data_IF_310254853085
#
_entry.id   IF_310254853085
#
_cell.length_a   1.000
_cell.length_b   1.000
_cell.length_c   1.000
_cell.angle_alpha   90.00
_cell.angle_beta   90.00
_cell.angle_gamma   90.00
#
_symmetry.space_group_name_H-M   'P 1'
#
loop_
_entity.id
_entity.type
_entity.pdbx_description
1 polymer ?
#
# COMPACT_ATOMS: atom_id res chain seq x y z
N UNK A 1 -23.02 20.06 -6.15
CA UNK A 1 -23.59 18.94 -7.08
C UNK A 1 -22.35 18.23 -6.90
N UNK A 2 -22.46 16.87 -6.62
CA UNK A 2 -22.13 16.02 -6.50
C UNK A 2 -21.40 14.89 -7.30
N UNK A 3 -20.09 14.92 -7.56
CA UNK A 3 -19.85 13.48 -8.12
C UNK A 3 -19.49 12.72 -7.58
N UNK A 4 -20.80 11.66 -6.99
CA UNK A 4 -20.80 10.38 -6.27
C UNK A 4 -20.18 9.57 -7.01
N UNK A 5 -19.20 9.15 -6.42
CA UNK A 5 -18.51 7.73 -6.88
C UNK A 5 -19.63 6.28 -7.00
N UNK A 6 -20.86 6.57 -6.48
CA UNK A 6 -22.36 5.68 -6.31
C UNK A 6 -22.53 5.19 -7.97
N UNK A 7 -22.25 6.14 -9.20
CA UNK A 7 -22.16 5.46 -10.25
C UNK A 7 -21.39 4.78 -11.26
N UNK A 8 -20.55 4.41 -10.70
CA UNK A 8 -19.05 3.47 -11.33
C UNK A 8 -18.75 1.92 -10.46
N UNK A 9 -19.09 2.13 -9.08
CA UNK A 9 -18.96 1.54 -8.45
C UNK A 9 -20.71 1.27 -7.79
N UNK A 10 -21.66 0.77 -8.57
CA UNK A 10 -23.04 0.80 -8.27
C UNK A 10 -23.49 -0.74 -7.53
N UNK A 11 -24.09 -1.28 -6.94
CA UNK A 11 -23.85 -2.82 -6.20
C UNK A 11 -23.73 -3.58 -7.03
N UNK A 12 -24.41 -3.93 -8.04
CA UNK A 12 -24.23 -4.99 -8.92
C UNK A 12 -22.87 -5.03 -9.26
N UNK A 13 -22.01 -3.98 -9.51
CA UNK A 13 -20.93 -4.02 -9.99
C UNK A 13 -19.90 -4.14 -8.89
N UNK A 14 -19.86 -3.98 -7.57
CA UNK A 14 -19.48 -4.52 -6.29
C UNK A 14 -19.53 -5.95 -6.45
N UNK A 15 -20.97 -6.32 -6.23
CA UNK A 15 -20.76 -7.93 -6.31
C UNK A 15 -20.10 -8.70 -7.49
N UNK A 16 -20.91 -8.36 -8.12
CA UNK A 16 -19.28 -9.14 -9.84
C UNK A 16 -17.94 -9.16 -9.32
N UNK A 17 -17.69 -7.63 -8.85
CA UNK A 17 -16.25 -7.93 -8.48
C UNK A 17 -16.00 -8.71 -6.99
N UNK A 18 -16.77 -8.52 -6.14
CA UNK A 18 -16.32 -9.75 -5.13
C UNK A 18 -16.07 -10.88 -5.46
N UNK A 19 -17.77 -11.56 -6.62
CA UNK A 19 -17.62 -12.64 -7.25
C UNK A 19 -16.74 -13.29 -8.00
N UNK A 20 -15.68 -12.32 -8.79
CA UNK A 20 -14.45 -12.30 -9.60
C UNK A 20 -13.16 -12.66 -8.62
N UNK A 21 -13.10 -12.07 -7.36
CA UNK A 21 -11.89 -11.77 -6.08
C UNK A 21 -12.32 -13.26 -6.00
N UNK A 22 -13.36 -13.59 -5.18
CA UNK A 22 -13.97 -15.32 -5.07
C UNK A 22 -13.05 -16.14 -5.58
N UNK A 23 -13.42 -16.05 -7.01
CA UNK A 23 -13.33 -17.33 -7.83
C UNK A 23 -11.92 -17.35 -8.06
N UNK A 24 -11.20 -16.01 -7.97
CA UNK A 24 -9.78 -15.62 -8.41
C UNK A 24 -9.20 -16.51 -7.25
N UNK A 25 -9.35 -16.20 -5.71
CA UNK A 25 -8.75 -16.71 -4.43
C UNK A 25 -9.04 -18.41 -4.14
N UNK A 26 -10.35 -18.93 -4.39
CA UNK A 26 -10.51 -20.11 -4.75
C UNK A 26 -9.78 -21.09 -5.48
N UNK A 27 -9.31 -20.58 -6.96
CA UNK A 27 -8.27 -21.11 -8.06
C UNK A 27 -6.68 -20.92 -7.47
N UNK A 28 -6.73 -19.95 -6.83
CA UNK A 28 -5.21 -19.74 -6.37
C UNK A 28 -5.18 -20.51 -4.88
N UNK A 29 -6.21 -21.03 -4.36
CA UNK A 29 -5.88 -21.82 -2.97
C UNK A 29 -5.54 -22.98 -2.87
N UNK A 30 -5.84 -23.30 -4.27
CA UNK A 30 -5.40 -25.12 -4.37
C UNK A 30 -3.89 -24.97 -4.37
N UNK A 31 -3.31 -24.19 -5.24
CA UNK A 31 -2.17 -24.07 -5.69
C UNK A 31 -1.03 -23.84 -4.53
N UNK A 32 -1.57 -23.21 -3.54
CA UNK A 32 -1.15 -22.41 -2.60
C UNK A 32 -1.05 -23.24 -1.47
N UNK A 33 -1.96 -24.49 -1.46
CA UNK A 33 -2.18 -25.64 -0.57
C UNK A 33 -1.09 -26.25 -0.99
N UNK A 34 -1.34 -26.94 -2.37
CA UNK A 34 0.03 -27.91 -2.69
C UNK A 34 1.64 -27.58 -2.01
N UNK A 35 1.63 -26.39 -2.80
CA UNK A 35 2.92 -25.47 -2.84
C UNK A 35 3.64 -25.57 -1.32
N UNK A 36 3.00 -25.11 -0.32
CA UNK A 36 2.37 -25.01 1.29
C UNK A 36 3.21 -26.40 1.74
N UNK A 37 2.87 -27.78 1.71
CA UNK A 37 3.14 -29.29 1.89
C UNK A 37 4.78 -29.12 0.95
N UNK A 38 5.11 -29.33 0.63
CA UNK A 38 6.46 -29.04 -0.53
C UNK A 38 6.76 -28.33 0.00
N UNK A 39 6.92 -27.24 0.22
CA UNK A 39 7.97 -26.12 0.90
C UNK A 39 8.06 -26.14 2.43
N UNK A 40 7.08 -26.94 3.30
CA UNK A 40 7.38 -27.27 4.29
C UNK A 40 8.26 -28.51 4.83
N UNK A 41 7.91 -29.72 3.76
CA UNK A 41 9.27 -30.83 3.71
C UNK A 41 10.41 -29.99 3.39
N UNK A 42 10.56 -29.15 2.27
CA UNK A 42 11.68 -28.61 1.83
C UNK A 42 12.35 -28.40 3.15
N UNK A 43 11.68 -27.43 3.78
CA UNK A 43 12.17 -26.38 5.15
C UNK A 43 12.59 -27.62 6.45
N UNK A 44 11.53 -28.59 6.65
CA UNK A 44 12.10 -29.96 7.44
C UNK A 44 13.79 -30.70 7.00
N UNK A 45 13.80 -30.90 5.78
CA UNK A 45 14.77 -31.36 5.23
C UNK A 45 15.85 -30.55 5.55
N UNK A 46 16.10 -29.18 5.04
CA UNK A 46 16.92 -28.91 5.46
C UNK A 46 17.29 -28.21 6.74
N UNK A 47 16.77 -28.69 7.73
CA UNK A 47 16.90 -28.85 9.52
C UNK A 47 17.50 -30.25 9.67
N UNK A 48 17.04 -30.79 9.36
CA UNK A 48 17.46 -32.39 9.53
C UNK A 48 19.02 -32.73 8.80
N UNK A 49 18.61 -32.43 7.99
CA UNK A 49 20.33 -32.39 7.12
C UNK A 49 21.61 -31.68 7.33
N UNK A 50 22.68 -31.83 7.43
CA UNK A 50 23.69 -31.44 7.63
C UNK A 50 24.02 -30.08 6.65
N UNK A 51 23.73 -28.27 7.16
CA UNK A 51 24.05 -27.67 5.58
C UNK A 51 25.24 -27.78 5.34
N UNK A 52 25.16 -28.14 3.82
CA UNK A 52 26.02 -27.76 3.09
C UNK A 52 26.87 -26.27 3.01
N UNK A 53 26.33 -25.58 3.28
CA UNK A 53 26.77 -23.99 3.59
C UNK A 53 26.89 -23.85 5.02
N UNK A 54 28.15 -23.21 5.05
CA UNK A 54 28.81 -23.28 6.85
C UNK A 54 27.68 -21.53 7.31
N UNK A 55 27.49 -21.73 8.61
CA UNK A 55 27.09 -20.82 9.44
C UNK A 55 27.36 -19.54 9.23
N UNK A 56 26.74 -18.32 8.74
CA UNK A 56 27.42 -16.99 8.51
C UNK A 56 28.29 -16.49 9.56
N UNK A 57 29.42 -15.53 9.80
CA UNK A 57 30.34 -15.89 11.27
C UNK A 57 29.74 -13.88 11.16
N UNK A 58 28.65 -13.89 11.12
CA UNK A 58 27.86 -12.55 11.80
C UNK A 58 26.99 -13.12 12.43
N UNK A 59 26.80 -12.45 13.91
CA UNK A 59 25.23 -12.36 14.81
C UNK A 59 24.44 -11.78 13.74
N UNK A 60 23.18 -12.19 14.13
CA UNK A 60 22.06 -11.91 13.20
C UNK A 60 21.34 -10.85 14.88
N UNK A 61 21.22 -9.47 14.51
CA UNK A 61 20.67 -8.96 15.16
C UNK A 61 18.66 -9.94 15.70
N UNK A 62 18.28 -10.10 16.97
CA UNK A 62 16.95 -10.50 17.19
C UNK A 62 16.40 -8.85 16.69
N UNK A 63 15.07 -9.97 16.27
CA UNK A 63 13.78 -8.46 16.07
C UNK A 63 13.52 -7.99 16.87
N UNK A 64 14.06 -6.75 18.11
CA UNK A 64 13.13 -6.56 18.92
C UNK A 64 12.98 -5.13 18.75
N UNK A 65 11.95 -4.88 17.75
CA UNK A 65 11.72 -3.36 17.04
C UNK A 65 10.39 -2.77 18.00
N UNK A 66 10.17 -1.98 18.97
CA UNK A 66 8.92 -1.54 18.74
C UNK A 66 8.68 -0.72 17.78
N UNK A 67 7.43 -1.44 17.15
CA UNK A 67 6.55 -0.60 15.89
C UNK A 67 6.40 0.95 15.77
N UNK A 68 6.58 1.62 17.24
CA UNK A 68 6.39 2.38 17.01
C UNK A 68 7.01 3.30 16.91
N UNK A 69 8.19 2.74 17.29
CA UNK A 69 9.39 3.97 17.20
C UNK A 69 9.62 4.36 15.54
N UNK A 70 9.56 6.20 15.74
CA UNK A 70 9.84 7.18 14.48
C UNK A 70 10.82 6.91 13.89
N UNK A 71 11.30 6.41 12.60
CA UNK A 71 12.37 6.27 12.18
C UNK A 71 12.55 8.13 11.39
N UNK A 72 11.81 8.52 10.80
CA UNK A 72 11.58 10.17 10.72
C UNK A 72 10.56 10.72 10.35
N UNK A 73 10.44 12.14 10.82
CA UNK A 73 9.42 12.82 11.20
C UNK A 73 9.59 14.49 10.63
N UNK A 74 8.72 14.78 9.76
CA UNK A 74 8.55 16.30 9.63
C UNK A 74 7.71 17.02 8.91
N UNK A 75 7.25 17.86 9.27
CA UNK A 75 6.06 18.97 8.52
C UNK A 75 6.29 19.30 7.23
N UNK A 76 5.81 18.45 6.31
CA UNK A 76 5.85 18.42 4.48
C UNK A 76 4.37 19.03 3.99
N UNK A 77 4.55 20.08 3.17
CA UNK A 77 3.74 20.17 2.34
C UNK A 77 3.02 19.48 1.30
N UNK A 78 1.74 18.57 1.86
CA UNK A 78 0.79 17.84 1.23
C UNK A 78 -0.03 18.16 0.19
N UNK A 79 -0.12 17.89 -0.96
CA UNK A 79 -1.92 18.07 -1.86
C UNK A 79 -2.44 16.60 -1.70
N UNK A 80 -3.67 16.55 -1.09
CA UNK A 80 -4.41 15.87 -0.78
C UNK A 80 -5.44 15.79 -2.48
N UNK A 81 -5.47 14.98 -3.38
CA UNK A 81 -6.31 14.63 -4.00
C UNK A 81 -8.12 14.85 -3.59
N UNK A 82 -8.03 14.21 -2.84
CA UNK A 82 -10.05 14.28 -2.08
C UNK A 82 -10.27 15.65 -1.49
N UNK A 83 -9.58 16.52 -1.21
CA UNK A 83 -10.37 17.91 -0.95
C UNK A 83 -10.84 18.65 -2.32
N UNK A 84 -11.82 19.21 -2.08
CA UNK A 84 -12.37 19.69 -3.31
C UNK A 84 -11.46 21.12 -3.82
N UNK A 85 -10.00 20.85 -3.68
CA UNK A 85 -9.23 21.96 -3.91
C UNK A 85 -8.09 22.00 -4.30
N UNK A 86 -7.22 22.55 -5.33
CA UNK A 86 -5.85 22.40 -4.76
C UNK A 86 -4.84 22.99 -4.15
N UNK A 87 -5.71 23.06 -2.95
CA UNK A 87 -4.98 23.58 -1.61
C UNK A 87 -3.71 22.72 -1.19
N UNK A 88 -2.67 22.90 -1.57
CA UNK A 88 -1.56 22.18 -0.59
C UNK A 88 -1.61 22.15 0.69
N UNK A 89 -1.44 21.60 1.87
CA UNK A 89 -1.64 21.83 3.46
C UNK A 89 -0.42 21.56 3.90
N UNK A 90 0.12 22.16 4.86
CA UNK A 90 1.65 21.61 5.82
C UNK A 90 0.63 20.51 6.64
N UNK A 91 1.17 19.58 7.02
CA UNK A 91 0.93 18.10 7.66
C UNK A 91 1.77 17.68 8.16
N UNK A 92 2.01 17.24 9.39
CA UNK A 92 3.02 16.38 9.91
C UNK A 92 3.11 15.08 9.61
N UNK A 93 3.93 14.74 9.13
CA UNK A 93 4.44 13.56 8.61
C UNK A 93 5.33 12.44 9.08
N UNK A 94 4.59 11.24 9.65
CA UNK A 94 6.12 10.69 10.73
C UNK A 94 5.97 9.17 9.76
N UNK A 95 7.22 8.43 9.84
CA UNK A 95 7.54 7.38 9.06
C UNK A 95 7.79 5.95 10.57
N UNK A 96 7.35 5.17 10.66
CA UNK A 96 7.59 4.39 11.37
C UNK A 96 8.64 3.66 11.24
N UNK A 97 8.61 2.38 12.53
CA UNK A 97 9.83 1.50 12.00
C UNK A 97 9.66 0.53 11.44
N UNK A 98 8.02 -0.38 11.16
CA UNK A 98 7.18 -0.93 10.35
C UNK A 98 7.20 -0.31 8.98
N UNK A 99 7.67 0.84 9.13
CA UNK A 99 7.56 1.16 7.49
C UNK A 99 6.54 1.64 6.96
N UNK A 100 5.37 2.04 7.82
CA UNK A 100 4.12 2.75 7.86
C UNK A 100 4.01 4.16 7.68
N UNK A 101 3.64 5.03 6.73
CA UNK A 101 3.78 6.24 6.69
C UNK A 101 1.99 6.68 7.57
N UNK A 102 2.43 7.23 8.26
CA UNK A 102 1.28 8.30 9.14
C UNK A 102 1.43 9.53 8.61
N UNK A 103 0.38 10.32 8.19
CA UNK A 103 -0.10 12.14 7.99
C UNK A 103 -1.12 12.26 9.07
N UNK A 104 -0.50 13.40 10.29
CA UNK A 104 -1.38 14.06 11.14
C UNK A 104 -1.18 15.30 10.69
N UNK A 105 -2.05 15.94 10.96
CA UNK A 105 -2.90 17.24 10.71
C UNK A 105 -1.82 18.56 10.90
N UNK A 106 -0.91 18.24 12.56
CA UNK A 106 0.08 19.07 12.87
C UNK A 106 0.86 18.46 14.12
N UNK A 107 2.07 18.82 14.29
CA UNK A 107 2.96 18.36 15.83
C UNK A 107 1.97 18.55 17.08
N UNK A 108 1.34 18.93 16.91
CA UNK A 108 0.76 19.29 18.01
C UNK A 108 -0.58 18.02 18.42
N UNK A 109 -1.31 17.95 17.57
CA UNK A 109 -2.04 16.85 17.32
C UNK A 109 -1.32 15.33 17.98
N UNK A 110 -0.36 15.28 17.07
CA UNK A 110 1.01 14.20 17.04
C UNK A 110 1.32 13.46 18.10
N UNK A 111 1.63 15.02 19.06
CA UNK A 111 2.18 14.85 20.39
C UNK A 111 1.10 14.63 21.79
N UNK A 112 -0.15 14.80 21.46
CA UNK A 112 -1.09 14.64 22.26
C UNK A 112 -1.66 13.53 22.04
N UNK A 113 -1.35 12.36 21.09
CA UNK A 113 -1.47 11.30 21.28
C UNK A 113 -2.63 10.98 20.00
N UNK A 114 -3.44 12.16 19.26
CA UNK A 114 -4.22 12.50 18.16
C UNK A 114 -3.87 11.19 17.00
N UNK A 115 -4.95 10.45 16.48
CA UNK A 115 -5.09 9.54 15.13
C UNK A 115 -4.65 10.07 13.99
N UNK A 116 -3.94 9.68 13.42
CA UNK A 116 -3.58 9.93 12.11
C UNK A 116 -4.19 10.05 11.21
N UNK A 117 -4.50 11.07 10.08
CA UNK A 117 -5.68 11.11 9.50
C UNK A 117 -5.33 10.05 7.83
N UNK A 118 -4.33 9.47 7.91
CA UNK A 118 -3.84 8.95 6.66
C UNK A 118 -3.03 8.19 7.10
N UNK A 119 -2.82 6.65 6.45
CA UNK A 119 -2.17 5.76 7.21
C UNK A 119 -2.18 4.86 5.97
N UNK A 120 -0.51 5.09 5.24
CA UNK A 120 -0.35 4.16 4.12
C UNK A 120 1.04 3.26 4.59
N UNK A 121 0.73 2.74 3.67
CA UNK A 121 1.60 1.15 3.61
C UNK A 121 2.35 1.35 2.06
N UNK A 122 3.74 2.05 1.86
CA UNK A 122 4.35 2.33 0.93
C UNK A 122 4.81 1.02 -0.18
N UNK A 123 4.07 -0.11 0.42
CA UNK A 123 4.76 -1.07 -0.34
C UNK A 123 4.33 -1.05 -1.65
N UNK A 124 4.99 -1.17 -2.45
CA UNK A 124 4.95 -1.31 -4.25
C UNK A 124 4.76 0.25 -4.51
N UNK A 125 4.59 0.94 -3.53
CA UNK A 125 4.60 2.41 -4.17
C UNK A 125 5.57 3.07 -5.01
N UNK A 126 5.69 3.60 -6.24
CA UNK A 126 6.68 4.66 -7.08
C UNK A 126 6.57 6.09 -6.54
N UNK A 127 8.18 6.02 -6.51
CA UNK A 127 8.29 7.94 -6.27
C UNK A 127 8.67 8.49 -7.21
N UNK A 128 8.21 9.73 -7.59
CA UNK A 128 8.13 10.97 -8.63
C UNK A 128 8.64 11.86 -7.98
N UNK A 129 9.96 13.08 -8.34
CA UNK A 129 10.65 14.09 -8.25
C UNK A 129 9.62 15.10 -9.21
N UNK A 130 9.58 14.77 -10.64
CA UNK A 130 9.11 15.60 -11.18
C UNK A 130 7.46 15.74 -11.46
N UNK A 131 6.82 16.35 -11.74
CA UNK A 131 5.30 16.48 -11.96
C UNK A 131 5.09 15.70 -13.20
N UNK A 132 6.08 15.88 -14.59
CA UNK A 132 5.69 15.37 -15.92
C UNK A 132 5.94 14.26 -15.94
N UNK A 133 6.99 13.23 -15.18
CA UNK A 133 7.05 12.37 -15.40
C UNK A 133 5.86 11.24 -14.01
N UNK A 134 5.32 11.64 -13.62
CA UNK A 134 4.08 11.42 -12.74
C UNK A 134 2.95 11.07 -13.35
N UNK A 135 2.88 12.41 -14.35
CA UNK A 135 1.74 12.44 -15.46
C UNK A 135 1.80 11.76 -16.20
N UNK A 136 2.92 11.41 -16.75
CA UNK A 136 3.09 10.60 -17.86
C UNK A 136 2.62 9.05 -17.39
N UNK A 137 3.62 8.30 -16.13
CA UNK A 137 3.19 7.04 -15.83
C UNK A 137 1.41 7.02 -15.28
N UNK A 138 0.38 8.38 -15.27
CA UNK A 138 -0.91 8.29 -14.67
C UNK A 138 -1.30 8.24 -16.12
N UNK A 139 -1.22 8.88 -16.94
CA UNK A 139 -1.61 8.70 -18.29
C UNK A 139 -1.60 7.00 -19.12
N UNK A 140 -0.21 6.67 -19.04
CA UNK A 140 -0.10 5.25 -19.62
C UNK A 140 -1.27 4.03 -18.25
N UNK A 141 -0.79 4.16 -17.07
CA UNK A 141 -1.36 3.06 -16.00
C UNK A 141 -3.20 3.64 -15.89
N UNK A 142 -3.33 4.89 -16.58
CA UNK A 142 -4.87 4.93 -16.39
C UNK A 142 -5.52 5.08 -17.79
N UNK A 143 -5.12 4.99 -18.90
CA UNK A 143 -5.06 5.47 -20.29
C UNK A 143 -6.81 4.89 -20.67
N UNK A 144 -7.41 3.49 -20.02
CA UNK A 144 -8.73 3.16 -20.02
C UNK A 144 -9.81 3.34 -19.25
N UNK A 145 -9.35 4.46 -18.26
CA UNK A 145 -10.39 4.90 -17.04
C UNK A 145 -10.11 6.21 -17.55
N UNK A 146 -9.04 7.31 -17.94
CA UNK A 146 -9.11 9.18 -18.51
C UNK A 146 -9.64 8.78 -19.79
N UNK A 147 -9.74 7.68 -20.85
CA UNK A 147 -9.89 7.76 -22.06
C UNK A 147 -11.91 8.06 -22.52
N UNK A 148 -12.69 7.17 -21.24
CA UNK A 148 -14.07 6.48 -21.31
C UNK A 148 -14.63 7.67 -20.84
N UNK A 149 -14.50 9.10 -20.35
CA UNK A 149 -15.39 10.27 -20.06
C UNK A 149 -15.59 10.92 -21.40
N UNK A 150 -15.07 10.57 -22.49
CA UNK A 150 -15.36 11.39 -24.43
C UNK A 150 -16.81 10.94 -24.89
N UNK A 151 -17.64 9.42 -24.80
CA UNK A 151 -18.66 8.72 -25.24
C UNK A 151 -19.71 8.83 -24.22
N UNK A 152 -20.53 10.79 -24.49
CA UNK A 152 -22.03 10.21 -23.74
C UNK A 152 -22.26 11.76 -24.02
N UNK A 153 -22.28 12.64 -24.74
CA UNK A 153 -22.58 13.64 -25.11
C UNK A 153 -23.59 13.73 -26.60
N UNK A 154 -24.76 13.43 -26.74
CA UNK A 154 -25.26 13.44 -28.29
C UNK A 154 -27.20 13.95 -27.85
#
# INVERSE_FOLDING_TARGET
MGASSSGLLDEAKINQIKGLVEKTFQSFSGFYRQQYSVTYLGHIHQEVEPKKEGRGLLLRRRPKYDPDQVLYQKTVKVSCWDEQGKKCKERYVVLRKDYRVEIHDNMETFSRGGAAKLVLQPSRGMVFTSEEESRAELEKSCAGILNGVKEDSS
#
